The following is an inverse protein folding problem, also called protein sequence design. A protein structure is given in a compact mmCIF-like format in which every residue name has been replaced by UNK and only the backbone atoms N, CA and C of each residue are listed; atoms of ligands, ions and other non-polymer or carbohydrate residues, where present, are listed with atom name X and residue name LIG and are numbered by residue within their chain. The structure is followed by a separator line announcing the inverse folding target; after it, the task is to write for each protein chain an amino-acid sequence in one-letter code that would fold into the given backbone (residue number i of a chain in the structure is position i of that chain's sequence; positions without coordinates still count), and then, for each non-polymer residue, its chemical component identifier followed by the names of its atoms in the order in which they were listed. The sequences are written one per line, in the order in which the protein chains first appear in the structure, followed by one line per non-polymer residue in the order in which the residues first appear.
data_IF_031935372708
#
_entry.id   IF_031935372708
#
_cell.length_a   1.000
_cell.length_b   1.000
_cell.length_c   1.000
_cell.angle_alpha   90.00
_cell.angle_beta   90.00
_cell.angle_gamma   90.00
#
_symmetry.space_group_name_H-M   'P 1'
#
loop_
_entity.id
_entity.type
_entity.pdbx_description
1 polymer ?
#
# COMPACT_ATOMS: atom_id res chain seq x y z
N UNK A 1 -15.25 19.87 -19.82
CA UNK A 1 -15.20 20.95 -19.05
C UNK A 1 -13.75 20.22 -18.24
N UNK A 2 -12.83 19.93 -18.67
CA UNK A 2 -11.61 19.11 -18.26
C UNK A 2 -11.27 19.23 -16.88
N UNK A 3 -11.52 19.24 -15.58
CA UNK A 3 -11.03 19.33 -14.45
C UNK A 3 -9.50 18.80 -14.67
N UNK A 4 -8.48 20.22 -14.17
CA UNK A 4 -7.05 19.49 -13.75
C UNK A 4 -7.32 18.54 -12.19
N UNK A 5 -6.65 17.37 -12.76
CA UNK A 5 -6.90 16.56 -11.67
C UNK A 5 -5.48 17.07 -10.79
N UNK A 6 -5.49 17.69 -9.43
CA UNK A 6 -4.57 17.61 -8.28
C UNK A 6 -4.41 16.68 -8.17
N UNK A 7 -2.99 16.03 -8.26
CA UNK A 7 -2.14 15.07 -7.42
C UNK A 7 -3.10 14.81 -6.07
N UNK A 8 -3.49 13.55 -5.97
CA UNK A 8 -3.99 13.50 -5.31
C UNK A 8 -3.22 13.68 -3.80
N UNK A 9 -3.83 13.98 -2.73
CA UNK A 9 -2.86 14.51 -1.38
C UNK A 9 -1.75 13.42 -0.81
N UNK A 10 -2.37 12.07 -1.19
CA UNK A 10 -1.58 11.09 -0.67
C UNK A 10 -0.57 10.86 -1.99
N UNK A 11 -0.43 11.00 -2.60
CA UNK A 11 0.48 10.61 -3.81
C UNK A 11 1.98 11.87 -3.37
N UNK A 12 1.49 13.37 -3.24
CA UNK A 12 2.32 14.02 -2.92
C UNK A 12 2.73 13.94 -1.12
N UNK A 13 2.23 13.06 -0.35
CA UNK A 13 3.02 12.57 1.08
C UNK A 13 3.86 11.33 0.41
N UNK A 14 3.60 10.41 -0.15
CA UNK A 14 4.57 9.36 -0.37
C UNK A 14 5.88 9.72 -1.58
N UNK A 15 5.49 10.82 -2.38
CA UNK A 15 6.99 11.07 -2.69
C UNK A 15 7.48 11.91 -1.70
N UNK A 16 6.98 12.65 -0.73
CA UNK A 16 7.48 13.17 0.28
C UNK A 16 8.75 12.52 1.10
N UNK A 17 8.29 11.19 1.67
CA UNK A 17 8.66 10.64 2.30
C UNK A 17 9.63 9.61 1.55
N UNK A 18 9.60 9.57 0.44
CA UNK A 18 10.42 8.60 -0.56
C UNK A 18 11.82 10.03 -0.52
N UNK A 19 11.40 11.18 -0.61
CA UNK A 19 12.83 12.47 -0.86
C UNK A 19 13.41 12.79 -0.18
N UNK A 20 12.85 12.21 1.32
CA UNK A 20 13.31 12.17 2.93
C UNK A 20 13.96 10.73 3.16
N UNK A 21 14.00 9.84 2.45
CA UNK A 21 15.18 8.82 2.67
C UNK A 21 16.48 9.05 2.22
N UNK A 22 17.28 8.57 3.25
CA UNK A 22 18.75 8.78 2.82
C UNK A 22 18.97 7.69 1.73
N UNK A 23 20.34 7.47 1.28
CA UNK A 23 20.63 6.85 0.06
C UNK A 23 20.33 4.93 0.54
N UNK A 24 20.40 5.05 1.52
CA UNK A 24 20.46 3.28 2.41
C UNK A 24 18.75 2.81 2.47
N UNK A 25 18.03 3.77 3.13
CA UNK A 25 16.88 3.86 2.89
C UNK A 25 15.98 4.18 1.90
N UNK A 26 16.21 4.72 0.81
CA UNK A 26 15.98 4.79 -0.07
C UNK A 26 16.46 3.67 -1.43
N UNK A 27 17.70 3.01 -1.36
CA UNK A 27 17.78 1.71 -1.81
C UNK A 27 16.88 0.50 -1.22
N UNK A 28 16.65 0.37 0.10
CA UNK A 28 15.59 -0.45 0.58
C UNK A 28 14.26 -0.01 0.06
N UNK A 29 14.33 1.43 0.19
CA UNK A 29 12.40 1.32 -0.56
C UNK A 29 12.00 1.14 -1.84
N UNK A 30 13.34 1.57 -2.94
CA UNK A 30 13.14 1.36 -4.29
C UNK A 30 13.46 -0.25 -5.19
N UNK A 31 12.30 -0.96 -5.43
CA UNK A 31 12.28 -2.47 -5.60
C UNK A 31 12.34 -2.49 -6.53
N UNK A 32 11.63 -1.22 -7.80
CA UNK A 32 11.90 -1.74 -8.63
C UNK A 32 11.71 -0.18 -9.86
N UNK A 33 12.79 0.03 -11.01
CA UNK A 33 13.14 0.83 -11.66
C UNK A 33 11.59 1.82 -12.59
N UNK A 34 10.83 0.61 -12.90
CA UNK A 34 9.46 0.81 -13.52
C UNK A 34 7.87 0.08 -12.66
N UNK A 35 7.42 1.14 -13.06
CA UNK A 35 6.05 0.94 -11.98
C UNK A 35 5.46 -0.33 -13.20
N UNK A 36 4.36 -0.99 -12.27
CA UNK A 36 3.16 -1.91 -13.22
C UNK A 36 2.34 -0.97 -13.42
N UNK A 37 1.71 -1.43 -14.50
CA UNK A 37 0.61 -0.97 -15.34
C UNK A 37 -0.76 -0.86 -14.74
N UNK A 38 -0.71 -1.33 -12.96
CA UNK A 38 -2.38 -1.19 -12.65
C UNK A 38 -1.52 -1.69 -11.30
N UNK A 39 -2.51 -1.60 -10.47
CA UNK A 39 -2.61 -2.72 -9.01
C UNK A 39 -2.30 -3.68 -8.98
N UNK A 40 -1.11 -4.78 -8.25
CA UNK A 40 -0.52 -5.77 -8.24
C UNK A 40 -1.88 -7.13 -7.64
N UNK A 41 -2.51 -6.44 -6.89
CA UNK A 41 -3.41 -7.06 -5.85
C UNK A 41 -4.54 -7.85 -7.05
N UNK A 42 -4.33 -7.27 -8.18
CA UNK A 42 -5.47 -6.95 -8.77
C UNK A 42 -5.64 -8.46 -9.77
N UNK A 43 -4.54 -8.75 -9.72
CA UNK A 43 -4.28 -9.70 -11.12
C UNK A 43 -3.98 -11.43 -10.57
N UNK A 44 -3.66 -11.21 -9.05
CA UNK A 44 -3.97 -12.62 -8.52
C UNK A 44 -3.98 -12.13 -7.37
N UNK A 45 -5.28 -12.47 -6.13
CA UNK A 45 -5.66 -12.99 -4.86
C UNK A 45 -4.81 -12.67 -4.48
N UNK A 46 -3.58 -14.00 -4.35
CA UNK A 46 -2.08 -14.31 -3.75
C UNK A 46 -0.91 -13.48 -3.82
N UNK A 47 -0.81 -12.60 -4.98
CA UNK A 47 0.56 -12.39 -5.75
C UNK A 47 1.31 -11.45 -4.42
N UNK A 48 0.30 -10.36 -4.25
CA UNK A 48 1.13 -9.17 -3.56
C UNK A 48 1.67 -9.44 -1.67
N UNK A 49 1.17 -10.24 -0.97
CA UNK A 49 1.73 -10.51 0.33
C UNK A 49 2.95 -11.32 0.12
N UNK A 50 3.82 -11.64 -0.96
CA UNK A 50 5.46 -12.69 -1.11
C UNK A 50 5.95 -11.85 -0.79
N UNK A 51 6.29 -10.38 -1.14
CA UNK A 51 7.24 -9.48 -0.87
C UNK A 51 8.21 -8.95 0.25
N UNK A 52 8.44 -9.32 1.13
CA UNK A 52 9.23 -9.14 2.34
C UNK A 52 10.02 -7.20 2.11
N UNK A 53 9.80 -6.62 0.72
CA UNK A 53 10.55 -5.72 0.82
C UNK A 53 10.36 -4.22 0.79
N UNK A 54 11.16 -3.49 0.59
CA UNK A 54 10.56 -2.04 1.27
C UNK A 54 11.78 -1.76 2.32
N UNK A 55 11.83 -0.08 2.77
CA UNK A 55 12.22 0.17 4.08
C UNK A 55 11.65 0.19 4.89
N UNK A 56 11.68 -0.57 6.46
CA UNK A 56 10.94 -1.04 7.83
C UNK A 56 10.47 1.00 8.50
N UNK A 57 9.80 0.47 9.22
CA UNK A 57 9.48 1.83 9.83
C UNK A 57 10.57 2.11 10.97
N UNK A 58 11.20 0.58 11.25
CA UNK A 58 11.64 0.47 12.35
C UNK A 58 13.97 1.37 11.97
N UNK A 59 13.72 1.26 10.49
CA UNK A 59 14.72 2.01 9.82
C UNK A 59 14.53 3.36 9.41
N UNK A 60 13.49 3.95 9.77
CA UNK A 60 13.46 4.85 9.47
C UNK A 60 13.48 5.99 10.21
N UNK A 61 13.85 7.11 10.22
CA UNK A 61 13.91 8.88 11.26
C UNK A 61 12.57 9.02 12.07
N UNK A 62 12.54 9.17 12.86
CA UNK A 62 11.31 9.81 13.59
C UNK A 62 10.34 10.86 12.90
N UNK A 63 10.99 11.69 12.33
CA UNK A 63 10.31 12.74 10.91
C UNK A 63 9.69 11.86 10.03
N UNK A 64 10.53 10.88 9.23
CA UNK A 64 9.95 9.68 8.45
C UNK A 64 9.42 8.96 8.59
N UNK A 65 9.04 8.09 9.92
CA UNK A 65 7.66 7.82 10.60
C UNK A 65 6.28 8.47 10.85
N UNK A 66 6.72 9.42 10.89
CA UNK A 66 4.92 10.49 11.19
C UNK A 66 4.31 10.26 9.72
N UNK A 67 5.42 10.60 8.92
CA UNK A 67 4.91 10.83 7.76
C UNK A 67 4.59 9.69 6.99
N UNK A 68 5.22 8.53 7.38
CA UNK A 68 4.73 7.24 7.08
C UNK A 68 3.36 6.91 7.47
N UNK A 69 3.28 7.05 8.96
CA UNK A 69 2.05 7.09 9.60
C UNK A 69 0.39 8.05 9.15
N UNK A 70 0.72 8.63 8.95
CA UNK A 70 -0.17 10.37 8.12
C UNK A 70 -0.42 9.67 6.60
N UNK A 71 0.73 8.94 6.05
CA UNK A 71 0.52 8.30 4.99
C UNK A 71 -0.57 7.23 5.11
N UNK A 72 -0.60 6.50 6.09
CA UNK A 72 -1.66 5.20 6.25
C UNK A 72 -2.94 5.94 6.55
N UNK A 73 -2.68 6.97 7.66
CA UNK A 73 -3.93 7.63 8.33
C UNK A 73 -4.94 8.42 7.29
N UNK A 74 -4.02 9.07 6.01
CA UNK A 74 -4.94 9.42 5.00
C UNK A 74 -5.50 8.11 3.91
N UNK A 75 -5.18 7.00 3.98
CA UNK A 75 -5.58 6.07 3.38
C UNK A 75 -6.88 5.24 4.39
N UNK A 76 -6.38 5.45 5.14
CA UNK A 76 -7.87 5.10 6.32
C UNK A 76 -9.07 5.82 6.49
N UNK A 77 -8.49 6.82 6.35
CA UNK A 77 -9.68 8.31 6.73
C UNK A 77 -10.41 8.07 5.32
N UNK A 78 -10.46 7.38 3.86
CA UNK A 78 -10.80 7.24 3.05
C UNK A 78 -12.19 6.62 3.58
N UNK A 79 -12.62 5.60 4.29
CA UNK A 79 -14.20 5.44 5.12
C UNK A 79 -14.68 6.47 6.03
N UNK A 80 -15.45 5.61 6.09
CA UNK A 80 -16.19 6.05 7.16
C UNK A 80 -15.06 6.35 8.58
N UNK A 81 -15.28 7.22 9.58
CA UNK A 81 -14.53 7.47 10.53
C UNK A 81 -14.35 6.27 11.21
N UNK A 82 -15.70 4.97 11.62
CA UNK A 82 -15.96 4.03 12.22
C UNK A 82 -14.54 3.15 11.96
N UNK A 83 -14.85 2.92 10.39
CA UNK A 83 -13.65 2.39 9.96
C UNK A 83 -12.48 2.23 9.73
N UNK A 84 -11.89 3.40 9.36
CA UNK A 84 -11.00 4.01 9.48
C UNK A 84 -10.25 3.91 11.37
N UNK A 85 -10.46 4.31 12.48
CA UNK A 85 -10.27 4.19 13.82
C UNK A 85 -10.27 2.62 13.94
N UNK A 86 -11.09 1.78 13.40
CA UNK A 86 -10.86 0.10 13.77
C UNK A 86 -9.30 -0.31 12.88
N UNK A 87 -9.15 0.18 11.45
CA UNK A 87 -8.15 0.02 10.89
C UNK A 87 -6.64 0.53 11.32
N UNK A 88 -7.07 1.56 12.35
CA UNK A 88 -5.73 2.32 12.62
C UNK A 88 -5.70 1.96 14.22
N UNK A 89 -6.45 1.15 14.54
CA UNK A 89 -6.16 0.40 15.92
C UNK A 89 -6.07 -0.72 16.13
N UNK A 90 -6.30 -1.50 14.50
CA UNK A 90 -5.66 -2.69 14.24
C UNK A 90 -4.20 -2.38 13.99
N UNK A 91 -3.77 -2.08 13.08
CA UNK A 91 -2.31 -1.56 13.51
C UNK A 91 -1.51 -1.22 14.21
N UNK A 92 -1.83 -0.03 15.14
CA UNK A 92 -1.22 0.23 16.52
C UNK A 92 -1.07 -1.44 17.70
N UNK A 93 -2.29 -1.97 17.14
CA UNK A 93 -1.87 -3.14 18.31
C UNK A 93 -1.15 -4.41 17.07
N UNK A 94 -1.05 -4.22 16.00
CA UNK A 94 -0.17 -5.28 15.40
C UNK A 94 1.31 -4.90 15.67
N UNK A 95 1.84 -3.76 16.03
CA UNK A 95 2.98 -2.85 16.32
C UNK A 95 3.24 -2.11 14.97
N UNK A 96 4.15 -1.22 14.71
CA UNK A 96 4.74 -0.28 13.32
C UNK A 96 5.46 -0.85 13.17
N UNK A 97 6.75 -1.47 13.76
CA UNK A 97 8.09 -2.00 13.82
C UNK A 97 7.94 -2.75 12.06
N UNK A 98 7.02 -3.55 11.96
CA UNK A 98 7.25 -4.45 10.92
C UNK A 98 6.25 -3.95 9.68
N UNK A 99 5.94 -2.45 9.56
CA UNK A 99 5.68 -1.81 8.29
C UNK A 99 6.68 -1.48 7.54
N UNK A 100 6.35 -1.98 6.04
CA UNK A 100 7.29 -1.56 4.86
C UNK A 100 6.70 -0.68 3.95
N UNK A 101 7.42 0.28 3.45
CA UNK A 101 7.25 1.11 2.31
C UNK A 101 8.01 0.68 1.23
N UNK A 102 7.20 0.79 0.18
CA UNK A 102 8.34 0.18 -1.14
C UNK A 102 7.59 1.38 -2.12
N UNK A 103 7.99 1.55 -3.04
CA UNK A 103 8.32 2.42 -4.02
C UNK A 103 8.69 1.44 -5.58
N UNK A 104 7.88 1.89 -7.07
CA UNK A 104 8.32 1.50 -7.76
C UNK A 104 7.79 2.50 -9.32
N UNK A 105 9.13 2.26 -9.81
CA UNK A 105 8.65 4.23 -11.20
C UNK A 105 9.51 5.03 -11.02
N UNK A 106 8.93 5.91 -11.61
CA UNK A 106 9.85 7.46 -11.69
C UNK A 106 9.75 8.24 -9.97
N UNK A 107 11.15 8.84 -9.95
CA UNK A 107 10.86 9.32 -8.54
C UNK A 107 10.89 10.88 -9.21
N UNK A 108 11.05 11.36 -10.23
CA UNK A 108 10.06 12.64 -10.24
C UNK A 108 8.82 12.54 -10.07
N UNK A 109 8.79 14.52 -9.97
CA UNK A 109 7.29 14.73 -10.36
C UNK A 109 6.65 14.07 -11.52
N UNK A 110 5.31 13.50 -11.38
CA UNK A 110 4.64 13.54 -12.88
C UNK A 110 5.04 12.29 -13.36
N UNK A 111 5.94 11.75 -13.23
CA UNK A 111 6.22 10.48 -13.47
C UNK A 111 5.21 9.05 -12.93
N UNK A 112 4.84 8.23 -13.84
CA UNK A 112 4.38 6.98 -13.24
C UNK A 112 4.94 6.47 -12.32
N UNK A 113 4.22 5.74 -10.73
CA UNK A 113 4.83 5.35 -10.21
C UNK A 113 3.77 4.87 -9.53
N UNK A 114 4.39 4.10 -8.56
CA UNK A 114 3.28 2.91 -7.88
C UNK A 114 3.90 3.02 -5.97
N UNK A 115 3.54 2.73 -5.40
CA UNK A 115 3.55 2.14 -3.70
C UNK A 115 2.99 1.51 -3.03
N UNK A 116 3.99 0.93 -2.21
CA UNK A 116 3.09 -0.06 -1.06
C UNK A 116 3.28 0.37 0.21
N UNK A 117 2.36 0.11 1.03
CA UNK A 117 2.30 0.22 2.70
C UNK A 117 1.91 -0.99 3.10
N UNK A 118 2.80 -2.23 3.91
CA UNK A 118 2.47 -3.30 4.26
C UNK A 118 2.92 -3.59 5.13
N UNK A 119 1.95 -3.82 6.06
CA UNK A 119 2.08 -4.61 7.77
C UNK A 119 1.47 -5.76 7.28
N UNK A 120 1.29 -6.03 9.00
CA UNK A 120 1.21 -7.38 9.79
C UNK A 120 -0.63 -7.69 9.44
N UNK A 121 -1.34 -6.78 9.09
CA UNK A 121 -2.07 -6.86 9.14
C UNK A 121 -3.18 -6.39 8.12
N UNK A 122 -2.37 -5.78 7.07
CA UNK A 122 -3.10 -4.93 6.10
C UNK A 122 -2.18 -4.31 4.97
N UNK A 123 -2.52 -3.80 3.69
CA UNK A 123 -1.82 -3.47 2.83
C UNK A 123 -2.12 -2.51 2.13
N UNK A 124 -1.96 -1.63 1.84
CA UNK A 124 -2.18 -0.31 0.79
C UNK A 124 -1.01 -0.64 -0.70
N UNK A 125 -2.05 -0.74 -1.10
CA UNK A 125 -1.19 0.02 -2.86
C UNK A 125 -2.01 0.93 -3.26
N UNK A 126 -1.01 1.93 -4.16
CA UNK A 126 -0.96 2.60 -4.80
C UNK A 126 -1.09 3.09 -6.31
N UNK A 127 -1.08 3.18 -7.15
CA UNK A 127 -1.26 2.83 -8.74
C UNK A 127 -1.26 4.15 -9.59
N UNK A 128 -0.55 5.22 -9.73
CA UNK A 128 -0.83 6.33 -10.98
C UNK A 128 0.17 5.90 -12.35
N UNK A 129 -0.27 4.87 -12.31
CA UNK A 129 0.48 4.89 -14.59
C UNK A 129 -0.26 4.57 -15.04
N UNK A 130 -2.01 4.69 -15.17
CA UNK A 130 -3.13 4.81 -16.05
C UNK A 130 -3.08 6.38 -16.73
N UNK A 131 -3.66 6.42 -17.48
CA UNK A 131 -3.56 8.36 -18.58
C UNK A 131 -2.85 8.92 -18.14
N UNK A 132 -1.18 8.26 -18.65
CA UNK A 132 -0.16 8.71 -18.46
C UNK A 132 0.04 9.44 -16.78
N UNK A 133 -0.54 8.76 -15.92
CA UNK A 133 -0.34 9.35 -14.62
C UNK A 133 -1.14 10.24 -14.22
N UNK A 134 -2.59 10.44 -14.85
CA UNK A 134 -3.65 11.29 -14.79
C UNK A 134 -4.79 10.43 -13.97
N UNK A 135 -4.78 8.95 -13.96
CA UNK A 135 -5.58 8.46 -13.10
C UNK A 135 -5.35 7.47 -11.84
N UNK A 136 -5.60 7.82 -11.09
CA UNK A 136 -4.49 6.86 -9.69
C UNK A 136 -5.39 5.80 -9.06
N UNK A 137 -5.17 4.91 -8.99
CA UNK A 137 -5.68 3.75 -8.28
C UNK A 137 -5.62 3.89 -7.16
N UNK A 138 -6.19 3.37 -5.71
CA UNK A 138 -5.79 3.22 -4.82
C UNK A 138 -6.54 1.89 -3.97
N UNK A 139 -6.13 0.90 -3.27
CA UNK A 139 -6.30 -0.43 -2.86
C UNK A 139 -6.08 0.20 -1.26
N UNK A 140 -7.38 -0.29 -0.60
CA UNK A 140 -6.83 -1.12 1.13
C UNK A 140 -6.96 -2.27 1.56
N UNK A 141 -6.31 -3.60 1.43
CA UNK A 141 -6.58 -4.67 2.35
C UNK A 141 -6.28 -4.90 2.98
N UNK A 142 -7.21 -5.42 4.19
CA UNK A 142 -7.54 -6.43 5.47
C UNK A 142 -7.17 -7.88 5.28
N UNK A 143 -5.68 -8.57 5.38
CA UNK A 143 -5.71 -9.32 5.71
C UNK A 143 -6.48 -10.41 6.22
N UNK A 144 -6.79 -10.09 7.78
CA UNK A 144 -7.89 -10.98 8.49
C UNK A 144 -9.65 -10.49 7.67
N UNK A 145 -10.01 -9.51 7.32
CA UNK A 145 -10.92 -9.07 6.65
C UNK A 145 -11.35 -10.13 5.09
N UNK A 146 -10.73 -9.57 4.25
CA UNK A 146 -10.58 -9.62 2.92
C UNK A 146 -10.19 -11.37 2.27
N UNK A 147 -9.52 -11.69 2.94
CA UNK A 147 -8.84 -13.01 3.12
C UNK A 147 -9.44 -14.02 4.35
N UNK A 148 -9.74 -13.58 5.79
CA UNK A 148 -10.54 -14.38 6.85
C UNK A 148 -11.62 -15.22 6.29
N UNK A 149 -12.24 -15.00 4.95
CA UNK A 149 -13.16 -15.62 4.53
C UNK A 149 -12.23 -16.98 3.95
N UNK A 150 -12.02 -17.75 4.30
CA UNK A 150 -11.67 -18.83 3.82
C UNK A 150 -13.20 -19.91 3.56
N UNK A 151 -14.13 -18.79 2.80
CA UNK A 151 -15.12 -19.24 2.20
C UNK A 151 -14.41 -21.00 1.27
N UNK A 152 -13.57 -20.20 0.06
CA UNK A 152 -13.17 -21.26 -0.53
C UNK A 152 -12.52 -22.49 -0.13
N UNK A 153 -12.00 -22.39 1.03
CA UNK A 153 -11.01 -23.72 1.64
C UNK A 153 -12.42 -24.49 2.51
N UNK A 154 -13.57 -23.51 2.71
CA UNK A 154 -14.95 -23.93 3.34
C UNK A 154 -15.54 -24.83 2.41
N UNK A 155 -15.58 -24.25 1.04
CA UNK A 155 -16.15 -24.53 -0.06
C UNK A 155 -15.24 -25.81 -0.17
N UNK A 156 -14.05 -26.19 -0.30
CA UNK A 156 -13.58 -27.41 -0.70
C UNK A 156 -13.31 -28.58 0.29
N UNK A 157 -13.52 -27.81 1.93
CA UNK A 157 -13.81 -29.11 2.76
C UNK A 157 -15.41 -29.30 2.69
N UNK A 158 -15.88 -28.45 2.44
CA UNK A 158 -18.02 -28.90 2.31
C UNK A 158 -18.43 -29.43 1.30
N UNK A 159 -17.52 -29.68 0.36
CA UNK A 159 -18.26 -29.80 -0.85
C UNK A 159 -17.50 -31.10 -1.23
N UNK A 160 -18.17 -32.79 -0.86
CA UNK A 160 -17.62 -34.17 -0.66
C UNK A 160 -17.93 -34.16 -1.90
N UNK A 161 -17.04 -34.25 -3.37
CA UNK A 161 -16.73 -34.79 -4.47
C UNK A 161 -16.51 -36.17 -4.32
N UNK A 162 -17.90 -37.10 -4.08
CA UNK A 162 -18.09 -38.41 -4.77
C UNK A 162 -17.86 -38.60 -5.60
N UNK A 163 -16.91 -39.19 -6.00
CA UNK A 163 -16.37 -40.05 -7.06
C UNK A 163 -16.87 -41.50 -6.80
#
# INVERSE_FOLDING_TARGET
VAGVVLLTESGCKAYQLLQLLDSEQRQAAIIAAEAPNDILTTNAREAAIQEDRGVAYSQLTTVQQVLLIRLIEEHASAQADATASERMEKIRSAGFGHIKFAWMGGIERDHKHYYRVQGPTFLIEFDNTQNNGNHAHSVWRDFKGDWGRDLLGEHYRTSVHSH
#
